data_IF_077221500660
#
_entry.id   IF_077221500660
#
_cell.length_a   1.000
_cell.length_b   1.000
_cell.length_c   1.000
_cell.angle_alpha   90.00
_cell.angle_beta   90.00
_cell.angle_gamma   90.00
#
_symmetry.space_group_name_H-M   'P 1'
#
loop_
_entity.id
_entity.type
_entity.pdbx_description
1 polymer ?
#
# COMPACT_ATOMS: atom_id res chain seq x y z
N UNK A 1 7.60 -16.30 -23.46
CA UNK A 1 9.02 -15.96 -22.22
C UNK A 1 8.65 -17.32 -20.82
N UNK A 2 8.93 -18.67 -21.06
CA UNK A 2 9.06 -19.47 -20.33
C UNK A 2 10.16 -19.74 -19.14
N UNK A 3 9.87 -19.10 -18.38
CA UNK A 3 11.37 -19.45 -17.20
C UNK A 3 10.95 -20.40 -15.89
N UNK A 4 10.32 -21.93 -15.86
CA UNK A 4 10.12 -21.97 -14.53
C UNK A 4 10.04 -22.15 -13.62
N UNK A 5 11.43 -21.05 -13.34
CA UNK A 5 11.98 -21.19 -11.77
C UNK A 5 11.53 -19.51 -11.25
N UNK A 6 10.73 -18.75 -12.12
CA UNK A 6 10.10 -18.01 -11.91
C UNK A 6 9.58 -17.70 -11.04
N UNK A 7 8.99 -16.34 -10.26
CA UNK A 7 8.09 -16.24 -9.31
C UNK A 7 6.96 -15.03 -10.06
N UNK A 8 5.36 -14.94 -10.59
CA UNK A 8 4.47 -14.28 -11.07
C UNK A 8 3.90 -13.50 -9.50
N UNK A 9 4.28 -12.17 -9.70
CA UNK A 9 3.41 -11.42 -8.70
C UNK A 9 2.39 -10.84 -9.44
N UNK A 10 1.28 -11.06 -9.00
CA UNK A 10 0.16 -10.28 -9.91
C UNK A 10 -0.37 -9.05 -9.17
N UNK A 11 -0.51 -8.03 -9.81
CA UNK A 11 -0.55 -6.95 -9.39
C UNK A 11 0.85 -6.03 -9.08
N UNK A 12 0.44 -4.46 -9.36
CA UNK A 12 1.54 -3.62 -8.94
C UNK A 12 1.31 -2.41 -8.16
N UNK A 13 0.66 -2.77 -7.22
CA UNK A 13 0.20 -2.25 -6.10
C UNK A 13 1.16 -2.20 -4.68
N UNK A 14 0.88 -1.66 -3.81
CA UNK A 14 2.02 -1.27 -2.68
C UNK A 14 2.23 -2.66 -2.00
N UNK A 15 1.53 -3.95 -1.83
CA UNK A 15 1.78 -5.32 -1.43
C UNK A 15 2.57 -5.69 -2.48
N UNK A 16 2.43 -6.10 -3.82
CA UNK A 16 2.84 -6.43 -4.92
C UNK A 16 4.27 -5.91 -5.18
N UNK A 17 4.38 -4.74 -4.86
CA UNK A 17 6.06 -4.38 -5.49
C UNK A 17 6.89 -4.67 -4.14
N UNK A 18 6.39 -4.10 -2.64
CA UNK A 18 7.29 -4.78 -1.58
C UNK A 18 7.27 -6.32 -2.17
N UNK A 19 6.71 -7.02 -2.48
CA UNK A 19 6.69 -8.75 -2.39
C UNK A 19 7.97 -9.04 -3.46
N UNK A 20 7.88 -8.16 -4.54
CA UNK A 20 8.83 -8.07 -5.79
C UNK A 20 10.43 -7.92 -5.52
N UNK A 21 10.59 -6.49 -4.81
CA UNK A 21 11.31 -6.10 -4.24
C UNK A 21 12.35 -7.15 -3.43
N UNK A 22 11.27 -7.55 -2.52
CA UNK A 22 12.03 -8.60 -1.50
C UNK A 22 12.72 -9.98 -2.02
N UNK A 23 12.03 -9.93 -3.09
CA UNK A 23 12.42 -11.39 -4.10
C UNK A 23 13.09 -11.23 -4.66
N UNK A 24 13.72 -10.21 -5.80
CA UNK A 24 14.22 -9.92 -6.14
C UNK A 24 15.51 -9.59 -5.13
N UNK A 25 15.71 -8.69 -4.34
CA UNK A 25 17.07 -8.98 -2.88
C UNK A 25 17.14 -9.98 -2.46
N UNK A 26 16.30 -11.09 -2.51
CA UNK A 26 16.96 -12.18 -2.57
C UNK A 26 17.41 -13.23 -3.80
N UNK A 27 17.51 -12.35 -4.79
CA UNK A 27 18.21 -12.91 -6.16
C UNK A 27 17.29 -14.03 -7.15
N UNK A 28 15.85 -13.98 -6.67
CA UNK A 28 14.98 -14.49 -7.48
C UNK A 28 14.22 -13.94 -8.53
N UNK A 29 13.97 -14.80 -9.91
CA UNK A 29 13.93 -13.70 -10.93
C UNK A 29 11.98 -13.37 -10.53
N UNK A 30 11.74 -12.51 -11.48
CA UNK A 30 10.33 -12.17 -10.85
C UNK A 30 9.66 -11.66 -11.74
N UNK A 31 8.31 -11.26 -12.54
CA UNK A 31 7.73 -10.73 -13.30
C UNK A 31 6.60 -10.50 -12.41
N UNK A 32 6.11 -9.10 -12.68
CA UNK A 32 4.83 -8.20 -12.26
C UNK A 32 4.30 -8.20 -12.90
N UNK A 33 2.87 -8.86 -13.47
CA UNK A 33 1.63 -8.27 -13.74
C UNK A 33 0.92 -7.50 -13.70
N UNK A 34 0.37 -6.46 -14.00
CA UNK A 34 -0.42 -5.50 -13.87
C UNK A 34 -1.58 -5.19 -15.21
N UNK A 35 -2.89 -4.96 -14.62
CA UNK A 35 -3.89 -4.83 -15.51
C UNK A 35 -4.07 -3.32 -16.02
N UNK A 36 -3.74 -2.44 -15.20
CA UNK A 36 -3.41 -1.23 -15.25
C UNK A 36 -2.13 -0.83 -16.42
N UNK A 37 -2.23 0.41 -16.93
CA UNK A 37 -1.34 1.01 -17.87
C UNK A 37 0.04 1.29 -17.48
N UNK A 38 0.01 1.35 -15.93
CA UNK A 38 0.95 1.97 -15.72
C UNK A 38 1.11 1.47 -13.54
N UNK A 39 1.52 1.53 -12.72
CA UNK A 39 1.53 1.74 -11.70
C UNK A 39 0.44 2.77 -10.82
N UNK A 40 -0.28 2.06 -9.80
CA UNK A 40 -1.56 3.28 -9.25
C UNK A 40 -1.50 4.22 -8.68
N UNK A 41 -1.68 5.85 -9.15
CA UNK A 41 -1.56 6.93 -8.42
C UNK A 41 -2.57 7.40 -7.96
N UNK A 42 -3.13 6.29 -6.92
CA UNK A 42 -4.32 6.56 -6.25
C UNK A 42 -3.81 6.71 -4.84
N UNK A 43 -4.65 7.67 -4.25
CA UNK A 43 -4.55 8.61 -3.19
C UNK A 43 -5.57 8.01 -1.71
N UNK A 44 -5.88 6.60 -1.90
CA UNK A 44 -6.56 5.98 -0.74
C UNK A 44 -5.67 5.90 0.33
N UNK A 45 -4.60 6.27 0.69
CA UNK A 45 -3.72 6.15 2.19
C UNK A 45 -2.69 7.32 2.09
N UNK A 46 -2.60 7.26 3.26
CA UNK A 46 -1.40 8.96 3.40
C UNK A 46 -0.77 8.64 4.72
N UNK A 47 -0.81 7.25 5.62
CA UNK A 47 -0.37 7.01 7.05
C UNK A 47 0.94 5.66 6.90
N UNK A 48 1.83 5.87 6.97
CA UNK A 48 3.03 5.03 7.13
C UNK A 48 3.02 5.08 8.93
N UNK A 49 3.20 3.48 9.21
CA UNK A 49 2.74 3.38 11.08
C UNK A 49 4.52 2.59 11.34
N UNK A 50 4.79 2.79 12.24
CA UNK A 50 6.55 2.46 12.68
C UNK A 50 6.73 0.86 12.21
N UNK A 51 5.90 -0.25 12.36
CA UNK A 51 6.51 -1.37 11.80
C UNK A 51 6.98 -1.70 10.76
N UNK A 52 5.77 -0.75 9.43
CA UNK A 52 6.02 -0.78 8.16
C UNK A 52 7.39 0.20 7.65
N UNK A 53 7.16 1.24 8.47
CA UNK A 53 8.73 2.17 8.23
C UNK A 53 10.03 1.19 8.86
N UNK A 54 9.66 0.16 9.60
CA UNK A 54 11.23 -0.57 10.34
C UNK A 54 11.25 -1.48 9.09
N UNK A 55 10.01 -1.99 8.45
CA UNK A 55 10.44 -3.14 7.32
C UNK A 55 11.41 -2.53 6.03
N UNK A 56 10.51 -1.50 6.08
CA UNK A 56 11.22 -1.06 5.06
C UNK A 56 12.12 0.18 5.09
N UNK A 57 12.63 -0.10 6.38
CA UNK A 57 14.11 0.88 6.12
C UNK A 57 15.08 0.09 5.48
N UNK A 58 15.47 -1.12 5.45
CA UNK A 58 16.44 -1.64 4.79
C UNK A 58 16.95 -1.72 3.30
N UNK A 59 15.37 -1.58 2.84
CA UNK A 59 15.76 -1.14 1.40
C UNK A 59 16.12 0.35 0.56
N UNK A 60 15.99 1.59 1.51
CA UNK A 60 16.00 2.81 1.99
C UNK A 60 14.86 3.45 1.59
N UNK A 61 13.47 2.53 1.28
CA UNK A 61 12.24 3.22 1.15
C UNK A 61 12.06 4.01 2.41
N UNK A 62 11.98 3.86 3.37
CA UNK A 62 11.86 4.74 4.79
C UNK A 62 12.60 5.73 4.52
N UNK A 63 13.77 5.94 3.66
CA UNK A 63 14.74 7.69 4.36
C UNK A 63 13.49 8.20 2.90
N UNK A 64 12.99 7.33 1.80
CA UNK A 64 12.49 8.51 0.83
C UNK A 64 11.25 8.72 1.23
N UNK A 65 9.97 7.60 1.84
CA UNK A 65 9.01 8.14 2.69
C UNK A 65 8.79 9.89 3.57
N UNK A 66 10.20 9.78 4.51
CA UNK A 66 10.79 10.34 5.14
C UNK A 66 10.73 12.09 4.91
N UNK A 67 11.88 11.88 3.49
CA UNK A 67 12.01 13.19 2.78
C UNK A 67 11.17 13.57 1.69
N UNK A 68 10.25 12.61 1.83
CA UNK A 68 9.22 13.24 0.73
C UNK A 68 7.82 13.09 1.84
N UNK A 69 7.61 13.38 3.04
CA UNK A 69 6.34 12.93 3.73
C UNK A 69 6.59 13.96 4.99
N UNK A 70 5.46 14.03 5.87
CA UNK A 70 5.69 14.63 7.32
C UNK A 70 5.86 13.89 8.16
N UNK A 71 6.84 13.82 9.22
CA UNK A 71 7.05 13.22 10.64
C UNK A 71 5.62 13.10 11.12
N UNK A 72 4.81 12.74 12.24
CA UNK A 72 3.78 12.45 12.97
C UNK A 72 3.88 11.89 14.08
N UNK A 73 4.85 12.04 15.35
CA UNK A 73 5.32 12.21 16.62
C UNK A 73 4.13 11.52 17.32
N UNK A 74 3.58 12.55 16.79
CA UNK A 74 1.64 12.01 17.85
C UNK A 74 0.11 12.48 16.99
N UNK A 75 -0.33 11.73 17.51
CA UNK A 75 -2.30 11.26 17.01
C UNK A 75 -3.18 11.79 18.29
N UNK A 76 -4.07 12.19 17.94
CA UNK A 76 -4.95 11.87 19.12
C UNK A 76 -6.51 11.93 18.68
N UNK A 77 -7.14 11.40 19.63
CA UNK A 77 -8.69 11.43 19.54
C UNK A 77 -9.32 12.48 20.04
N UNK A 78 -10.42 12.68 19.30
CA UNK A 78 -10.93 14.07 19.94
C UNK A 78 -12.58 14.13 20.14
N UNK A 79 -13.24 14.57 20.92
CA UNK A 79 -14.81 14.85 20.89
C UNK A 79 -15.00 16.09 21.03
N UNK A 80 -15.18 17.17 20.06
CA UNK A 80 -15.60 18.60 19.44
C UNK A 80 -16.59 18.83 20.13
N UNK A 81 -17.72 18.52 20.25
CA UNK A 81 -18.62 19.12 21.56
C UNK A 81 -18.04 19.59 23.06
N UNK A 82 -17.40 18.59 23.20
CA UNK A 82 -16.57 18.62 24.96
C UNK A 82 -15.11 19.42 25.00
N UNK A 83 -14.72 19.58 23.73
CA UNK A 83 -13.15 19.44 23.42
C UNK A 83 -11.82 18.92 24.60
N UNK A 84 -12.64 17.65 24.92
CA UNK A 84 -11.86 16.72 25.57
C UNK A 84 -10.94 15.93 24.01
N UNK A 85 -9.94 15.36 24.48
CA UNK A 85 -9.42 14.84 23.53
C UNK A 85 -8.24 13.65 24.59
N UNK A 86 -7.78 12.67 23.70
CA UNK A 86 -6.61 11.90 24.20
C UNK A 86 -5.22 11.71 23.24
N UNK A 87 -4.46 12.24 23.94
CA UNK A 87 -2.97 12.45 22.78
C UNK A 87 -2.27 11.13 23.17
N UNK A 88 -1.85 10.51 22.21
CA UNK A 88 -0.83 9.30 21.82
C UNK A 88 0.41 9.53 20.98
N UNK A 89 1.27 9.59 22.29
CA UNK A 89 2.87 10.36 21.98
C UNK A 89 3.73 8.81 21.17
N UNK A 90 3.49 8.89 20.45
CA UNK A 90 4.46 7.82 19.70
C UNK A 90 5.64 7.38 20.07
N UNK A 91 6.59 8.50 21.14
CA UNK A 91 7.71 8.36 21.62
C UNK A 91 7.95 7.36 22.44
N UNK A 92 6.50 6.96 23.13
CA UNK A 92 6.80 5.83 24.47
C UNK A 92 7.19 4.16 23.81
N UNK A 93 6.94 4.05 22.39
CA UNK A 93 7.34 2.97 21.17
C UNK A 93 9.13 3.07 21.00
N UNK A 94 10.15 4.17 21.48
CA UNK A 94 11.29 4.63 21.88
C UNK A 94 12.48 3.16 21.53
N UNK A 95 11.81 1.91 22.42
CA UNK A 95 12.65 0.98 22.94
C UNK A 95 12.01 -0.31 22.10
N UNK A 96 11.13 -0.36 21.25
CA UNK A 96 10.18 -1.40 20.49
C UNK A 96 10.52 -0.96 19.01
N UNK A 97 10.93 0.19 18.47
CA UNK A 97 10.93 0.76 17.37
C UNK A 97 11.85 1.64 17.20
N UNK A 98 12.49 1.51 15.26
CA UNK A 98 13.40 2.58 15.34
C UNK A 98 12.53 3.70 14.30
N UNK A 99 11.47 3.63 14.00
CA UNK A 99 10.85 4.80 13.89
C UNK A 99 9.70 5.25 14.70
N UNK A 100 9.49 5.74 15.77
CA UNK A 100 8.89 5.74 16.98
C UNK A 100 8.00 6.98 16.55
N UNK A 101 7.10 7.04 15.55
CA UNK A 101 6.63 7.95 14.78
C UNK A 101 5.67 7.61 13.68
N UNK A 102 4.38 8.41 12.92
CA UNK A 102 4.11 7.91 12.23
C UNK A 102 4.77 8.94 10.38
N UNK A 103 4.83 8.69 9.80
CA UNK A 103 4.89 9.56 8.39
C UNK A 103 3.81 9.39 7.84
N UNK A 104 3.43 10.66 7.51
CA UNK A 104 2.58 11.27 6.31
C UNK A 104 2.72 11.21 4.77
N UNK A 105 2.99 10.55 3.75
CA UNK A 105 3.28 10.77 2.63
C UNK A 105 2.09 10.05 1.99
N UNK A 106 1.84 10.53 0.54
CA UNK A 106 0.52 9.70 -0.06
C UNK A 106 1.27 8.14 -0.82
N UNK A 107 0.32 7.56 -0.65
CA UNK A 107 0.60 5.88 -1.19
C UNK A 107 1.28 5.94 -2.40
N UNK A 108 1.01 6.72 -3.52
CA UNK A 108 1.47 6.73 -4.62
C UNK A 108 2.90 6.87 -4.97
N UNK A 109 3.53 7.77 -3.85
CA UNK A 109 4.73 8.25 -3.36
C UNK A 109 5.48 6.89 -2.77
N UNK A 110 4.75 5.92 -2.06
CA UNK A 110 5.44 4.95 -1.87
C UNK A 110 5.64 3.47 -3.21
N UNK A 111 4.50 3.78 -4.03
CA UNK A 111 4.00 2.92 -4.76
C UNK A 111 5.33 3.25 -5.99
N UNK A 112 5.26 4.43 -6.40
CA UNK A 112 6.23 5.17 -7.30
C UNK A 112 7.98 4.67 -7.07
N UNK A 113 8.54 4.74 -5.52
CA UNK A 113 9.85 4.74 -4.91
C UNK A 113 9.95 2.89 -5.29
N UNK A 114 8.88 2.36 -4.97
CA UNK A 114 9.16 0.69 -4.85
C UNK A 114 9.13 0.03 -6.80
N UNK A 115 8.62 1.13 -7.34
CA UNK A 115 8.70 0.39 -8.72
C UNK A 115 9.81 0.66 -9.29
N UNK A 116 10.41 2.11 -9.07
CA UNK A 116 11.69 2.40 -8.96
C UNK A 116 13.07 1.48 -9.29
N UNK A 117 12.84 1.56 -7.64
CA UNK A 117 13.63 0.01 -7.09
C UNK A 117 13.44 -1.02 -7.75
N UNK A 118 12.67 -1.63 -7.41
CA UNK A 118 12.27 -3.01 -8.33
C UNK A 118 12.97 -2.96 -10.04
N UNK A 119 12.86 -1.95 -10.49
CA UNK A 119 12.77 -1.67 -11.56
C UNK A 119 14.11 -2.17 -11.63
N UNK A 120 15.37 -0.82 -10.95
CA UNK A 120 16.55 -0.74 -11.28
C UNK A 120 17.44 -1.98 -10.86
N UNK A 121 16.40 -3.25 -9.66
CA UNK A 121 16.84 -4.55 -9.75
C UNK A 121 16.73 -5.61 -10.81
N UNK A 122 15.85 -5.42 -11.67
CA UNK A 122 16.30 -5.76 -13.07
C UNK A 122 14.54 -6.79 -13.03
N UNK A 123 13.54 -6.37 -12.33
CA UNK A 123 12.54 -7.13 -12.41
C UNK A 123 11.49 -7.11 -13.73
N UNK A 124 11.19 -7.59 -14.09
CA UNK A 124 10.30 -7.63 -15.43
C UNK A 124 8.96 -7.10 -14.83
N UNK A 125 8.17 -6.30 -15.57
CA UNK A 125 7.19 -5.52 -15.86
C UNK A 125 6.41 -5.87 -16.91
N UNK A 126 5.02 -6.39 -16.94
CA UNK A 126 3.77 -6.63 -18.11
C UNK A 126 2.59 -5.73 -17.55
N UNK A 127 2.35 -4.27 -18.03
CA UNK A 127 1.59 -3.89 -17.94
C UNK A 127 0.38 -4.11 -18.95
N UNK A 128 -0.75 -3.57 -18.59
CA UNK A 128 -2.38 -3.91 -19.85
C UNK A 128 -2.34 -5.54 -19.40
N UNK A 129 -1.95 -6.07 -18.51
CA UNK A 129 -2.24 -7.28 -18.65
C UNK A 129 -2.84 -8.37 -17.47
N UNK A 130 -3.66 -8.57 -17.78
CA UNK A 130 -4.65 -9.08 -16.59
C UNK A 130 -5.06 -10.97 -16.77
N UNK A 131 -4.78 -11.03 -15.18
CA UNK A 131 -4.80 -12.18 -14.83
C UNK A 131 -6.80 -13.16 -15.05
N UNK A 132 -6.66 -13.89 -16.27
CA UNK A 132 -8.31 -14.40 -16.79
C UNK A 132 -8.38 -15.79 -15.75
N UNK A 133 -7.24 -16.50 -15.85
CA UNK A 133 -7.24 -17.84 -15.25
C UNK A 133 -6.31 -18.41 -14.63
N UNK A 134 -6.07 -19.30 -13.84
CA UNK A 134 -4.93 -20.07 -12.93
C UNK A 134 -5.43 -21.33 -13.54
N UNK A 135 -4.05 -22.22 -12.83
CA UNK A 135 -4.13 -23.65 -12.60
C UNK A 135 -3.12 -24.35 -12.48
N UNK A 136 -2.94 -25.02 -11.30
CA UNK A 136 -2.09 -25.41 -10.19
C UNK A 136 -1.65 -26.68 -9.95
N UNK A 137 -0.25 -27.23 -10.52
CA UNK A 137 0.05 -28.46 -10.29
C UNK A 137 1.23 -28.53 -9.04
N UNK A 138 1.94 -30.18 -8.87
CA UNK A 138 3.27 -30.28 -8.38
C UNK A 138 4.45 -29.28 -8.66
N UNK A 139 4.43 -28.78 -10.56
CA UNK A 139 5.40 -28.74 -11.06
C UNK A 139 5.84 -26.85 -11.00
N UNK A 140 4.16 -26.49 -10.75
CA UNK A 140 4.05 -25.00 -10.78
C UNK A 140 2.80 -24.73 -11.12
N UNK A 141 2.85 -23.42 -11.48
CA UNK A 141 1.62 -22.75 -11.72
C UNK A 141 1.72 -22.38 -13.39
N UNK A 142 0.22 -22.16 -13.76
CA UNK A 142 0.11 -21.90 -15.56
C UNK A 142 -0.99 -20.58 -15.35
N UNK A 143 -0.71 -19.52 -15.32
CA UNK A 143 -1.91 -18.12 -15.47
C UNK A 143 -1.88 -18.22 -16.93
N UNK A 144 -2.95 -18.20 -17.22
CA UNK A 144 -3.90 -17.32 -18.25
C UNK A 144 -3.93 -16.04 -18.12
N UNK A 145 -3.42 -14.99 -19.28
CA UNK A 145 -3.45 -13.84 -18.96
C UNK A 145 -3.95 -12.76 -20.31
N UNK A 146 -4.52 -11.79 -20.33
CA UNK A 146 -5.52 -11.05 -21.41
C UNK A 146 -4.12 -10.06 -21.46
N UNK A 147 -3.16 -10.24 -22.39
CA UNK A 147 -2.56 -8.98 -22.91
C UNK A 147 -2.96 -8.44 -24.21
N UNK A 148 -3.54 -7.30 -24.21
CA UNK A 148 -3.59 -6.02 -25.26
C UNK A 148 -4.47 -7.03 -25.78
N UNK A 149 -5.77 -8.31 -25.95
CA UNK A 149 -6.66 -8.37 -25.88
C UNK A 149 -6.06 -10.06 -26.44
N UNK A 150 -5.38 -10.29 -26.10
CA UNK A 150 -4.65 -12.06 -26.71
C UNK A 150 -4.48 -12.63 -25.42
N UNK A 151 -4.93 -13.42 -25.24
CA UNK A 151 -4.56 -14.71 -23.95
C UNK A 151 -3.49 -15.41 -24.48
N UNK A 152 -2.72 -15.20 -23.05
CA UNK A 152 -1.21 -15.79 -23.30
C UNK A 152 -1.12 -16.51 -22.13
N UNK A 153 -0.69 -17.78 -22.23
CA UNK A 153 -0.33 -18.80 -21.11
C UNK A 153 1.27 -18.23 -20.52
N UNK A 154 1.59 -18.03 -19.05
CA UNK A 154 2.63 -17.36 -18.09
C UNK A 154 2.77 -19.08 -17.43
N UNK A 155 4.00 -19.44 -17.81
CA UNK A 155 4.45 -20.46 -16.36
C UNK A 155 5.26 -19.77 -15.57
N UNK A 156 5.14 -20.66 -14.30
CA UNK A 156 6.12 -20.35 -13.40
C UNK A 156 6.17 -21.21 -12.34
N UNK A 157 7.01 -21.06 -11.50
CA UNK A 157 7.34 -21.78 -10.04
C UNK A 157 6.16 -21.77 -9.09
N UNK A 158 6.00 -20.16 -8.67
CA UNK A 158 4.98 -19.80 -7.89
C UNK A 158 4.38 -18.46 -8.14
N UNK A 159 2.89 -18.26 -7.91
CA UNK A 159 2.13 -17.37 -8.20
C UNK A 159 1.82 -16.52 -7.17
N UNK A 160 1.96 -15.34 -6.58
CA UNK A 160 1.87 -14.41 -5.79
C UNK A 160 0.45 -13.39 -5.72
N UNK A 161 -0.72 -13.81 -5.56
CA UNK A 161 -1.70 -12.57 -5.93
C UNK A 161 -1.70 -12.04 -4.81
N UNK A 162 -1.73 -10.17 -5.07
CA UNK A 162 -1.55 -8.93 -4.84
C UNK A 162 -2.42 -8.03 -5.53
N UNK A 163 -3.23 -8.71 -5.97
CA UNK A 163 -4.08 -8.09 -6.77
C UNK A 163 -5.41 -7.22 -6.15
N UNK A 164 -5.29 -7.25 -4.84
CA UNK A 164 -5.95 -5.82 -4.34
C UNK A 164 -7.60 -6.61 -4.14
N UNK A 165 -8.56 -6.06 -3.38
CA UNK A 165 -10.22 -6.44 -2.94
C UNK A 165 -10.66 -7.29 -3.89
N UNK A 166 -10.99 -6.95 -5.21
CA UNK A 166 -11.19 -7.49 -6.34
C UNK A 166 -10.16 -9.04 -7.21
N UNK A 167 -9.69 -9.88 -6.34
CA UNK A 167 -8.75 -10.54 -6.65
C UNK A 167 -8.64 -11.97 -7.24
N UNK A 168 -8.49 -11.36 -9.20
CA UNK A 168 -8.43 -12.70 -9.70
C UNK A 168 -7.90 -13.67 -9.19
N UNK A 169 -6.76 -13.80 -8.61
CA UNK A 169 -6.33 -14.71 -8.27
C UNK A 169 -6.95 -15.73 -6.87
N UNK A 170 -7.81 -14.89 -6.12
CA UNK A 170 -8.64 -15.02 -4.85
C UNK A 170 -9.60 -16.17 -5.86
N UNK A 171 -10.20 -15.62 -6.65
CA UNK A 171 -11.19 -16.59 -7.10
C UNK A 171 -10.92 -17.47 -8.17
N UNK A 172 -9.93 -17.17 -9.13
CA UNK A 172 -9.53 -18.59 -9.43
C UNK A 172 -8.94 -19.99 -8.72
N UNK A 173 -8.71 -19.53 -7.39
CA UNK A 173 -8.47 -20.62 -6.40
C UNK A 173 -9.77 -20.75 -5.70
N UNK A 174 -10.56 -20.32 -5.85
CA UNK A 174 -11.91 -20.69 -5.14
C UNK A 174 -12.04 -20.34 -3.25
N UNK A 175 -11.15 -19.12 -3.38
CA UNK A 175 -11.14 -18.75 -1.85
C UNK A 175 -12.29 -18.26 -1.66
N UNK A 176 -12.68 -18.14 -0.43
CA UNK A 176 -14.19 -17.35 -0.42
C UNK A 176 -13.74 -15.81 -0.14
N UNK A 177 -13.96 -14.69 0.30
CA UNK A 177 -13.95 -13.26 0.25
C UNK A 177 -14.81 -13.42 1.88
N UNK A 178 -15.04 -13.90 2.50
CA UNK A 178 -15.98 -13.43 3.91
C UNK A 178 -16.22 -11.93 4.57
N UNK A 179 -17.34 -11.55 4.79
CA UNK A 179 -17.23 -10.01 5.27
C UNK A 179 -18.32 -9.66 5.10
N UNK A 180 -18.66 -8.48 5.64
CA UNK A 180 -19.52 -7.33 5.60
C UNK A 180 -19.61 -6.22 4.53
N UNK A 181 -20.37 -5.78 4.07
CA UNK A 181 -20.21 -4.24 3.33
C UNK A 181 -20.72 -2.95 4.20
N UNK A 182 -19.57 -2.42 4.60
CA UNK A 182 -20.14 -1.26 5.35
C UNK A 182 -20.97 -0.27 4.26
N UNK A 183 -22.28 0.22 5.30
CA UNK A 183 -23.01 1.02 4.25
C UNK A 183 -22.71 2.40 4.18
N UNK A 184 -21.60 2.99 5.01
CA UNK A 184 -20.91 4.21 5.09
C UNK A 184 -19.76 3.93 3.63
N UNK A 185 -19.87 5.46 3.01
CA UNK A 185 -18.94 6.15 2.10
C UNK A 185 -18.00 6.70 2.74
N UNK A 186 -16.22 6.37 2.76
CA UNK A 186 -15.59 7.98 3.26
C UNK A 186 -15.34 8.97 2.16
N UNK A 187 -15.37 9.97 2.44
CA UNK A 187 -15.28 10.69 1.05
C UNK A 187 -14.03 11.60 1.92
N UNK A 188 -12.71 11.89 1.27
CA UNK A 188 -11.81 12.19 0.78
C UNK A 188 -11.45 13.68 0.65
N UNK A 189 -11.40 14.76 1.27
CA UNK A 189 -11.67 15.92 0.82
C UNK A 189 -10.11 16.99 1.17
N UNK A 190 -9.22 17.57 0.60
CA UNK A 190 -8.14 18.45 0.73
C UNK A 190 -7.88 19.86 0.82
N UNK A 191 -7.97 20.34 1.54
CA UNK A 191 -8.02 21.99 2.23
C UNK A 191 -6.74 22.55 2.50
N UNK A 192 -6.94 24.08 2.21
CA UNK A 192 -5.62 24.90 2.80
C UNK A 192 -6.16 25.66 4.10
N UNK A 193 -7.28 24.82 4.18
CA UNK A 193 -7.94 26.21 5.35
C UNK A 193 -7.03 25.52 6.86
N UNK A 194 -6.74 26.72 7.55
CA UNK A 194 -5.49 26.87 8.76
C UNK A 194 -6.21 25.88 10.26
N UNK A 195 -7.61 24.99 9.97
CA UNK A 195 -7.62 24.46 11.21
C UNK A 195 -6.59 24.69 12.15
N UNK A 196 -5.99 24.71 12.96
CA UNK A 196 -4.99 25.13 13.63
C UNK A 196 -5.19 26.41 14.39
N UNK A 197 -5.81 27.54 13.37
CA UNK A 197 -6.18 29.20 14.06
C UNK A 197 -7.61 28.57 14.64
N UNK A 198 -8.45 27.62 14.39
CA UNK A 198 -9.61 27.61 14.90
C UNK A 198 -9.94 26.50 16.00
N UNK A 199 -8.80 25.23 16.24
CA UNK A 199 -8.95 24.52 16.94
C UNK A 199 -7.72 24.39 18.15
N UNK A 200 -7.75 24.58 18.84
CA UNK A 200 -6.43 24.45 19.93
C UNK A 200 -6.12 22.97 19.61
N UNK A 201 -4.74 23.01 20.47
CA UNK A 201 -3.79 21.22 20.12
C UNK A 201 -4.41 20.68 19.60
N UNK A 202 -4.04 21.44 18.34
CA UNK A 202 -4.45 20.06 17.27
C UNK A 202 -2.84 19.06 16.99
N UNK A 203 -3.19 17.88 17.11
CA UNK A 203 -2.10 17.03 16.20
C UNK A 203 -2.31 17.18 14.64
N UNK A 204 -0.68 15.85 14.27
CA UNK A 204 -0.65 15.73 12.97
C UNK A 204 -1.76 14.93 12.22
N UNK A 205 -2.22 14.04 13.60
CA UNK A 205 -3.60 13.16 12.95
C UNK A 205 -4.62 13.21 13.60
N UNK A 206 -5.98 13.66 13.62
CA UNK A 206 -6.77 13.51 14.91
C UNK A 206 -7.86 12.90 14.20
N UNK A 207 -8.19 11.98 15.13
CA UNK A 207 -9.58 11.37 14.95
C UNK A 207 -10.44 11.94 15.40
N UNK A 208 -11.92 12.72 14.78
CA UNK A 208 -12.81 13.82 15.26
C UNK A 208 -14.10 12.60 15.37
N UNK A 209 -14.83 12.83 16.73
CA UNK A 209 -15.90 12.96 17.29
C UNK A 209 -17.15 13.85 16.98
N UNK A 210 -18.04 13.26 16.63
CA UNK A 210 -19.17 14.59 17.28
C UNK A 210 -20.58 13.63 17.26
N UNK A 211 -21.95 14.30 17.66
CA UNK A 211 -23.08 13.54 17.82
C UNK A 211 -23.14 13.34 16.11
N UNK A 212 -23.19 13.69 15.08
CA UNK A 212 -23.39 13.79 13.74
C UNK A 212 -22.38 12.78 12.79
N UNK A 213 -21.32 11.84 13.58
CA UNK A 213 -20.75 11.49 12.70
C UNK A 213 -18.90 11.43 12.89
N UNK A 214 -18.40 10.97 12.82
CA UNK A 214 -16.82 11.09 12.70
C UNK A 214 -15.92 11.32 11.58
N UNK A 215 -15.06 12.02 11.46
CA UNK A 215 -13.80 12.62 10.60
C UNK A 215 -12.63 12.65 11.05
N UNK A 216 -11.67 12.49 10.12
CA UNK A 216 -10.27 12.30 10.51
C UNK A 216 -9.47 13.90 9.98
N UNK A 217 -9.00 14.88 10.32
CA UNK A 217 -7.76 15.73 10.18
C UNK A 217 -6.48 15.21 10.27
N UNK A 218 -5.80 15.30 8.94
CA UNK A 218 -4.52 15.09 8.54
C UNK A 218 -3.39 16.27 7.96
N UNK A 219 -2.57 16.03 8.59
CA UNK A 219 -1.64 17.37 8.26
C UNK A 219 -1.50 16.77 6.72
N UNK A 220 -0.92 17.43 5.93
CA UNK A 220 -0.02 16.65 4.96
C UNK A 220 1.38 17.87 4.00
N UNK A 221 2.33 16.72 3.47
CA UNK A 221 3.21 18.33 3.19
C UNK A 221 2.58 18.95 1.99
N UNK A 222 3.09 20.22 1.98
CA UNK A 222 2.74 21.49 0.85
C UNK A 222 1.48 21.98 1.16
N UNK A 223 0.69 21.73 2.25
CA UNK A 223 -0.62 22.39 2.33
C UNK A 223 -0.31 22.99 3.66
#
# INVERSE_FOLDING_TARGET
MTNPDRIIVVGAGPVGLVCAMLLAEAGIDVLVIERGADVSDDLRASTFHPPTLDMLAPSGITAQLIDNGLIAPTWQVRMLETDDYALFDLALLAGETHHPYRVQCEQRNLVRFLAEKVKAAGVTFTFNTELTGLTQDTDGVIATVNCDGEDVALSARHLIGADGASSAVREAIAVPFEGEMYPEATVLATTSFPFEDHIADLSYVNYCWTARGNFAMLRIPGL
#
